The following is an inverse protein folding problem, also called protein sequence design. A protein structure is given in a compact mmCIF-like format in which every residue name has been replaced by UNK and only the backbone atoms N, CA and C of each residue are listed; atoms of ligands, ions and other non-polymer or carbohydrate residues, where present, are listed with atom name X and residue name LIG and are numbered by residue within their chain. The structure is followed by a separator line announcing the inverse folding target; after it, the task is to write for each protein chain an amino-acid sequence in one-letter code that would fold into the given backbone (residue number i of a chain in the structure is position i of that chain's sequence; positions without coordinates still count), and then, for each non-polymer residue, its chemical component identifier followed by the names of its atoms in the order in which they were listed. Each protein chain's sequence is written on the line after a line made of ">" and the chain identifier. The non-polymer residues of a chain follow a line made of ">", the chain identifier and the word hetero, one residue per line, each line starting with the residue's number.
data_IF_682291761975
#
_entry.id   IF_682291761975
#
_cell.length_a   1.000
_cell.length_b   1.000
_cell.length_c   1.000
_cell.angle_alpha   90.00
_cell.angle_beta   90.00
_cell.angle_gamma   90.00
#
_symmetry.space_group_name_H-M   'P 1'
#
loop_
_entity.id
_entity.type
_entity.pdbx_description
1 polymer ?
#
# COMPACT_ATOMS: atom_id res chain seq x y z
N UNK A 1 -18.99 5.76 -22.95
CA UNK A 1 -17.42 4.63 -22.98
C UNK A 1 -16.18 6.04 -23.35
N UNK A 2 -15.06 6.24 -22.32
CA UNK A 2 -14.35 6.75 -23.35
C UNK A 2 -13.43 6.30 -24.71
N UNK A 3 -12.69 6.91 -25.58
CA UNK A 3 -12.34 6.07 -26.55
C UNK A 3 -11.09 6.05 -26.00
N UNK A 4 -9.83 5.19 -26.75
CA UNK A 4 -8.42 4.94 -25.85
C UNK A 4 -7.94 6.12 -26.44
N UNK A 5 -8.06 6.88 -27.68
CA UNK A 5 -7.40 8.12 -27.47
C UNK A 5 -8.14 9.32 -26.75
N UNK A 6 -9.17 9.54 -26.23
CA UNK A 6 -9.61 10.26 -25.54
C UNK A 6 -8.64 10.34 -24.28
N UNK A 7 -8.46 8.94 -23.76
CA UNK A 7 -7.78 8.62 -22.42
C UNK A 7 -6.63 8.88 -22.19
N UNK A 8 -5.67 8.45 -23.71
CA UNK A 8 -4.42 9.46 -24.33
C UNK A 8 -4.09 11.01 -24.11
N UNK A 9 -4.90 11.61 -24.75
CA UNK A 9 -4.90 12.91 -24.78
C UNK A 9 -5.51 13.79 -23.07
N UNK A 10 -6.11 13.02 -22.43
CA UNK A 10 -6.47 13.18 -20.94
C UNK A 10 -5.07 12.94 -20.26
N UNK A 11 -4.64 11.54 -20.15
CA UNK A 11 -3.46 11.68 -19.69
C UNK A 11 -2.32 12.51 -19.84
N UNK A 12 -2.08 13.12 -21.20
CA UNK A 12 -0.98 13.69 -21.71
C UNK A 12 -1.39 15.00 -21.51
N UNK A 13 -2.47 15.60 -21.32
CA UNK A 13 -2.77 17.02 -20.42
C UNK A 13 -2.45 16.99 -18.70
N UNK A 14 -2.74 16.09 -18.12
CA UNK A 14 -2.97 15.75 -16.79
C UNK A 14 -1.29 15.86 -16.81
N UNK A 15 -0.38 14.84 -17.41
CA UNK A 15 0.92 15.12 -17.26
C UNK A 15 1.47 16.58 -17.56
N UNK A 16 1.40 17.04 -18.31
CA UNK A 16 1.30 18.33 -18.63
C UNK A 16 1.27 19.42 -17.80
N UNK A 17 0.03 19.57 -17.34
CA UNK A 17 -0.30 20.18 -15.97
C UNK A 17 0.94 20.21 -14.53
N UNK A 18 1.32 18.75 -14.68
CA UNK A 18 2.52 18.34 -13.60
C UNK A 18 3.92 18.82 -13.97
N UNK A 19 4.18 19.28 -15.47
CA UNK A 19 5.28 19.99 -15.79
C UNK A 19 6.15 18.63 -16.47
N UNK A 20 4.97 17.64 -16.93
CA UNK A 20 5.85 16.40 -16.92
C UNK A 20 5.40 16.48 -18.82
N UNK A 21 6.76 16.17 -19.87
CA UNK A 21 5.88 16.29 -20.74
C UNK A 21 5.94 14.90 -21.18
N UNK A 22 4.81 14.45 -22.70
CA UNK A 22 4.58 13.41 -23.10
C UNK A 22 3.94 13.22 -24.40
N UNK A 23 4.14 12.37 -25.07
CA UNK A 23 3.70 12.38 -26.07
C UNK A 23 3.23 11.27 -26.67
N UNK A 24 2.08 11.40 -27.70
CA UNK A 24 1.43 10.07 -28.13
C UNK A 24 2.11 9.31 -29.53
N UNK A 25 2.44 8.13 -29.19
CA UNK A 25 2.91 7.19 -30.37
C UNK A 25 1.78 6.58 -31.21
N UNK A 26 1.91 6.47 -32.30
CA UNK A 26 0.52 5.25 -32.81
C UNK A 26 1.32 4.59 -33.65
N UNK A 27 0.76 3.34 -32.77
CA UNK A 27 1.81 1.84 -33.00
C UNK A 27 1.25 1.48 -33.96
N UNK A 28 1.89 0.66 -35.28
CA UNK A 28 1.31 0.13 -36.39
C UNK A 28 0.62 -1.55 -36.06
N UNK A 29 0.61 -1.63 -34.39
CA UNK A 29 0.25 -3.26 -34.14
C UNK A 29 -1.09 -2.92 -33.84
N UNK A 30 -1.98 -1.90 -33.12
CA UNK A 30 -3.58 -1.46 -32.78
C UNK A 30 -3.03 -0.73 -31.52
N UNK A 31 -3.76 0.14 -31.34
CA UNK A 31 -3.81 1.20 -30.01
C UNK A 31 -2.85 2.12 -29.77
N UNK A 32 -3.36 3.07 -29.57
CA UNK A 32 -2.27 4.33 -28.86
C UNK A 32 -1.55 4.17 -27.62
N UNK A 33 -0.23 4.42 -27.64
CA UNK A 33 0.43 4.94 -27.03
C UNK A 33 0.95 5.55 -26.39
N UNK A 34 1.42 6.21 -25.17
CA UNK A 34 1.86 7.09 -24.75
C UNK A 34 3.19 6.99 -24.34
N UNK A 35 4.15 8.27 -24.38
CA UNK A 35 5.59 7.85 -24.14
C UNK A 35 5.93 9.37 -23.10
N UNK A 36 6.65 8.74 -21.95
CA UNK A 36 7.18 9.91 -21.21
C UNK A 36 8.14 9.80 -20.61
N UNK A 37 8.70 10.26 -21.85
CA UNK A 37 10.50 9.95 -21.51
C UNK A 37 10.91 10.43 -20.16
N UNK A 38 10.82 11.41 -19.03
CA UNK A 38 11.30 11.41 -17.91
C UNK A 38 11.08 10.40 -17.05
N UNK A 39 10.13 9.29 -17.23
CA UNK A 39 9.59 8.79 -16.19
C UNK A 39 9.92 7.29 -17.28
N UNK A 40 10.72 6.82 -18.05
CA UNK A 40 11.52 5.36 -18.68
C UNK A 40 12.22 5.19 -18.56
N UNK A 41 12.61 4.03 -18.84
CA UNK A 41 14.26 3.38 -18.91
C UNK A 41 14.59 3.97 -20.18
N UNK A 42 15.82 3.10 -19.99
CA UNK A 42 16.10 3.07 -21.71
C UNK A 42 15.73 2.10 -22.55
N UNK A 43 15.04 1.54 -22.49
CA UNK A 43 14.23 0.10 -22.94
C UNK A 43 13.00 0.57 -23.05
N UNK A 44 12.24 2.09 -23.12
CA UNK A 44 11.16 2.80 -23.10
C UNK A 44 10.08 2.19 -22.05
N UNK A 45 10.39 1.35 -21.37
CA UNK A 45 9.68 0.98 -20.06
C UNK A 45 9.19 2.11 -19.12
N UNK A 46 7.82 2.10 -18.40
CA UNK A 46 7.66 3.13 -16.89
C UNK A 46 9.36 2.60 -15.85
N UNK A 47 9.88 3.36 -15.47
CA UNK A 47 10.55 3.60 -14.09
C UNK A 47 9.91 3.56 -13.15
N UNK A 48 9.19 2.64 -12.13
CA UNK A 48 8.54 2.34 -10.96
C UNK A 48 9.25 3.58 -9.96
N UNK A 49 11.12 3.84 -9.67
CA UNK A 49 11.25 4.89 -9.10
C UNK A 49 10.91 6.46 -9.08
N UNK A 50 10.52 6.86 -10.44
CA UNK A 50 9.94 8.53 -10.88
C UNK A 50 8.39 8.46 -10.83
N UNK A 51 7.88 6.89 -10.82
CA UNK A 51 6.49 6.98 -10.71
C UNK A 51 6.24 6.87 -8.93
N UNK A 52 6.96 6.98 -8.23
CA UNK A 52 6.86 6.55 -6.89
C UNK A 52 7.16 8.30 -6.53
N UNK A 53 8.33 8.70 -7.84
CA UNK A 53 8.43 9.89 -6.76
C UNK A 53 7.81 11.29 -6.88
N UNK A 54 6.85 11.02 -8.17
CA UNK A 54 5.67 11.72 -8.10
C UNK A 54 4.54 11.12 -7.35
N UNK A 55 4.28 10.07 -7.13
CA UNK A 55 3.11 10.02 -5.72
C UNK A 55 3.83 10.15 -4.77
N UNK A 56 5.25 10.62 -4.50
CA UNK A 56 5.95 10.47 -3.21
C UNK A 56 5.15 12.10 -3.13
N UNK A 57 5.45 12.60 -3.93
CA UNK A 57 5.76 14.23 -4.42
C UNK A 57 3.97 15.04 -4.38
N UNK A 58 3.85 13.90 -4.50
CA UNK A 58 2.18 14.43 -4.32
C UNK A 58 1.30 14.27 -2.69
N UNK A 59 2.03 13.44 -2.15
CA UNK A 59 1.71 13.29 -0.72
C UNK A 59 2.40 14.24 0.01
N UNK A 60 3.31 14.95 -0.56
CA UNK A 60 4.00 15.71 0.19
C UNK A 60 4.87 15.36 1.42
N UNK A 61 5.06 14.03 1.39
CA UNK A 61 5.84 13.70 2.66
C UNK A 61 4.76 13.51 3.89
N UNK A 62 3.56 13.75 3.88
CA UNK A 62 3.02 13.24 5.41
C UNK A 62 1.90 11.77 5.09
N UNK A 63 2.51 11.24 5.96
CA UNK A 63 1.65 9.96 6.46
C UNK A 63 0.36 9.74 6.53
N UNK A 64 0.06 10.89 7.20
CA UNK A 64 -1.89 10.74 7.49
C UNK A 64 -2.23 11.27 5.53
N UNK A 65 -1.44 11.23 4.81
CA UNK A 65 -2.26 11.38 3.27
C UNK A 65 -2.63 9.94 2.64
N UNK A 66 -3.44 10.11 1.85
CA UNK A 66 -3.52 9.21 0.79
C UNK A 66 -3.78 9.69 -0.28
N UNK A 67 -2.76 9.46 -1.84
CA UNK A 67 -2.69 9.62 -2.95
C UNK A 67 -4.21 9.22 -3.78
N UNK A 68 -5.68 9.05 -3.39
CA UNK A 68 -6.50 7.90 -4.26
C UNK A 68 -6.89 8.38 -5.92
N UNK A 69 -6.59 7.38 -6.51
CA UNK A 69 -6.63 7.49 -7.53
C UNK A 69 -7.52 6.40 -8.36
N UNK A 70 -8.56 7.08 -9.37
CA UNK A 70 -9.86 6.77 -9.59
C UNK A 70 -9.58 6.21 -11.11
N UNK A 71 -10.02 5.18 -11.09
CA UNK A 71 -10.41 3.94 -12.14
C UNK A 71 -10.99 4.79 -13.31
N UNK A 72 -10.92 5.32 -14.53
CA UNK A 72 -11.74 5.68 -15.05
C UNK A 72 -13.17 5.21 -15.39
N UNK A 73 -14.19 5.50 -15.55
CA UNK A 73 -15.54 4.65 -15.47
C UNK A 73 -15.95 4.19 -14.79
N UNK A 74 -15.35 3.10 -14.19
CA UNK A 74 -15.62 2.34 -12.81
C UNK A 74 -15.96 2.55 -11.79
N UNK A 75 -15.13 3.45 -11.58
CA UNK A 75 -14.68 4.53 -10.14
C UNK A 75 -14.28 3.93 -8.90
N UNK A 76 -13.57 2.48 -9.10
CA UNK A 76 -12.62 2.04 -8.30
C UNK A 76 -11.64 2.44 -8.16
N UNK A 77 -11.69 2.39 -7.29
CA UNK A 77 -10.40 3.42 -6.63
C UNK A 77 -9.39 2.85 -5.98
N UNK A 78 -7.78 3.22 -6.15
CA UNK A 78 -6.34 2.69 -5.64
C UNK A 78 -6.05 3.64 -4.34
N UNK A 79 -5.21 3.34 -3.31
CA UNK A 79 -4.63 4.26 -2.29
C UNK A 79 -3.50 3.77 -2.50
N UNK A 80 -2.53 4.48 -2.43
CA UNK A 80 -1.35 4.97 -2.11
C UNK A 80 -0.60 5.91 -1.03
N UNK A 81 -0.24 4.84 0.03
CA UNK A 81 0.09 5.91 1.30
C UNK A 81 1.47 5.36 1.58
N UNK A 82 1.88 6.13 2.45
CA UNK A 82 3.38 5.47 3.58
C UNK A 82 2.73 4.66 4.62
N UNK A 83 4.04 3.92 5.06
CA UNK A 83 3.46 3.24 6.16
C UNK A 83 3.28 3.99 7.54
N UNK A 84 1.98 4.29 8.75
CA UNK A 84 1.61 5.37 9.37
C UNK A 84 3.18 5.10 10.55
N UNK A 85 3.86 3.54 10.51
CA UNK A 85 4.48 4.03 11.77
C UNK A 85 5.55 4.76 11.88
N UNK A 86 5.67 4.85 10.46
CA UNK A 86 7.59 6.03 10.34
C UNK A 86 6.86 7.35 10.54
N UNK A 87 5.44 7.76 10.98
CA UNK A 87 5.50 8.70 11.15
C UNK A 87 5.24 8.81 12.84
N UNK A 88 5.01 7.36 13.40
CA UNK A 88 4.88 7.66 14.65
C UNK A 88 6.49 7.35 15.54
N UNK A 89 7.19 6.41 14.60
CA UNK A 89 8.54 6.31 15.04
C UNK A 89 9.14 7.70 14.57
N UNK A 90 8.66 9.03 13.93
CA UNK A 90 9.18 9.86 13.67
C UNK A 90 10.69 9.92 12.90
N UNK A 91 10.13 8.68 11.95
CA UNK A 91 11.36 8.37 10.64
C UNK A 91 10.42 9.47 9.74
N UNK A 92 11.57 9.67 8.69
CA UNK A 92 11.36 10.29 7.25
C UNK A 92 10.90 9.61 6.57
N UNK A 93 9.93 9.68 5.41
CA UNK A 93 9.49 8.95 4.87
C UNK A 93 10.03 9.08 3.39
N UNK A 94 10.01 8.20 2.33
CA UNK A 94 10.49 8.31 0.96
C UNK A 94 9.63 7.76 0.12
N UNK A 95 10.27 7.76 -1.07
CA UNK A 95 9.67 7.31 -2.32
C UNK A 95 9.65 5.67 -2.55
N UNK A 96 10.57 4.86 -1.40
CA UNK A 96 10.66 3.40 -1.31
C UNK A 96 9.80 3.20 -0.03
N UNK A 97 8.98 3.80 0.33
CA UNK A 97 7.96 3.41 1.41
C UNK A 97 6.57 3.50 1.00
N UNK A 98 6.55 3.49 -0.03
CA UNK A 98 5.08 4.17 -0.66
C UNK A 98 4.69 2.00 -0.68
N UNK A 99 3.16 2.41 -0.14
CA UNK A 99 2.12 1.16 -0.26
C UNK A 99 1.03 1.69 -0.75
N UNK A 100 0.26 0.04 -0.65
CA UNK A 100 -0.67 0.18 -1.77
C UNK A 100 -1.77 -0.20 -1.65
N UNK A 101 -3.00 0.51 -1.95
CA UNK A 101 -4.49 -0.48 -1.00
C UNK A 101 -4.99 -0.43 -2.85
N UNK A 102 -5.76 -1.67 -3.02
CA UNK A 102 -5.75 -1.40 -4.64
C UNK A 102 -7.43 -1.77 -5.17
N UNK A 103 -8.36 -1.91 -3.94
CA UNK A 103 -9.72 -2.90 -4.67
C UNK A 103 -11.04 -2.29 -4.55
N UNK A 104 -11.08 -0.78 -3.58
CA UNK A 104 -12.19 -0.55 -3.23
C UNK A 104 -13.04 0.53 -4.62
N UNK A 105 -14.33 0.26 -4.14
CA UNK A 105 -15.26 1.27 -5.01
C UNK A 105 -14.83 2.32 -4.24
N UNK A 106 -14.85 3.01 -3.46
CA UNK A 106 -14.79 4.10 -2.90
C UNK A 106 -13.61 4.50 -1.72
N UNK A 107 -13.27 5.37 -1.72
CA UNK A 107 -12.08 5.43 -0.41
C UNK A 107 -12.85 5.31 0.89
N UNK A 108 -14.25 5.45 0.93
CA UNK A 108 -14.85 4.77 2.54
C UNK A 108 -14.44 3.88 2.79
N UNK A 109 -14.29 2.74 1.88
CA UNK A 109 -14.47 1.20 2.03
C UNK A 109 -12.72 0.92 2.32
N UNK A 110 -11.63 2.40 2.69
CA UNK A 110 -10.45 2.38 2.36
C UNK A 110 -10.12 1.27 4.20
N UNK A 111 -9.04 0.30 3.87
CA UNK A 111 -8.81 -0.64 5.42
C UNK A 111 -7.64 -0.82 5.33
N UNK A 112 -6.94 -0.18 6.28
CA UNK A 112 -5.04 -0.17 6.80
C UNK A 112 -4.96 -1.58 6.35
N UNK A 113 -5.55 -2.26 7.17
CA UNK A 113 -4.92 -3.96 6.85
C UNK A 113 -4.95 -4.94 5.84
N UNK A 114 -5.39 -4.05 4.60
CA UNK A 114 -5.47 -4.45 3.52
C UNK A 114 -4.47 -3.53 2.56
N UNK A 115 -3.53 -2.99 3.25
CA UNK A 115 -2.66 -2.67 3.01
C UNK A 115 -1.42 -3.43 2.06
N UNK A 116 -0.60 -2.96 1.02
CA UNK A 116 0.11 -3.99 0.74
C UNK A 116 1.24 -3.16 -0.08
N UNK A 117 2.67 -3.77 0.51
CA UNK A 117 3.95 -3.46 -0.17
C UNK A 117 4.21 -3.38 -1.68
N UNK A 118 4.19 -2.77 -2.65
CA UNK A 118 3.94 -2.72 -3.68
C UNK A 118 5.48 -3.61 -3.93
N UNK A 119 5.82 -4.56 -4.89
CA UNK A 119 6.90 -5.36 -5.54
C UNK A 119 7.30 -4.97 -6.42
N UNK A 120 8.62 -5.00 -7.10
CA UNK A 120 9.22 -4.76 -7.95
C UNK A 120 9.29 -5.95 -9.39
N UNK A 121 8.54 -6.67 -8.47
CA UNK A 121 8.18 -8.07 -9.69
C UNK A 121 6.99 -7.76 -10.59
N UNK A 122 7.94 -6.98 -12.25
CA UNK A 122 6.57 -7.49 -13.17
C UNK A 122 5.57 -6.77 -13.65
N UNK A 123 5.96 -5.11 -13.70
CA UNK A 123 5.51 -3.99 -13.58
C UNK A 123 5.70 -2.83 -14.78
N UNK A 124 6.86 -3.45 -16.20
CA UNK A 124 7.08 -2.93 -17.02
C UNK A 124 6.31 -2.01 -17.69
N UNK A 125 4.70 -1.46 -17.85
CA UNK A 125 3.99 -0.74 -18.36
C UNK A 125 2.84 -0.28 -17.06
N UNK A 126 2.90 -0.74 -15.34
CA UNK A 126 2.10 -0.36 -14.78
C UNK A 126 1.45 -1.36 -14.24
N UNK A 127 0.36 -1.40 -13.59
CA UNK A 127 -0.44 -2.50 -12.69
C UNK A 127 -1.52 -3.14 -13.72
N UNK A 128 -1.64 -3.88 -13.24
CA UNK A 128 -2.75 -5.09 -14.00
C UNK A 128 -3.86 -4.06 -14.51
N UNK A 129 -4.95 -3.47 -15.52
CA UNK A 129 -5.78 -3.00 -15.78
C UNK A 129 -6.90 -3.25 -15.69
N UNK A 130 -8.08 -2.62 -14.57
CA UNK A 130 -9.14 -3.28 -14.52
C UNK A 130 -9.85 -3.85 -15.58
N UNK A 131 -11.13 -4.65 -15.43
CA UNK A 131 -10.92 -5.90 -17.10
C UNK A 131 -11.80 -4.46 -17.73
N UNK A 132 -12.39 -3.74 -17.58
CA UNK A 132 -13.38 -2.63 -18.31
C UNK A 132 -11.97 -1.80 -18.57
N UNK A 133 -10.69 -1.54 -18.42
CA UNK A 133 -10.02 -0.93 -19.53
C UNK A 133 -9.01 -2.00 -19.94
N UNK A 134 -9.55 -2.93 -20.02
CA UNK A 134 -8.70 -4.19 -20.91
C UNK A 134 -8.65 -4.24 -22.30
N UNK A 135 -9.66 -3.39 -22.99
CA UNK A 135 -9.46 -2.57 -24.28
C UNK A 135 -8.19 -1.48 -24.57
N UNK A 136 -7.90 -1.22 -24.17
CA UNK A 136 -6.63 -0.24 -23.90
C UNK A 136 -5.06 -0.81 -23.50
N UNK A 137 -4.12 -0.56 -23.80
CA UNK A 137 -2.77 -0.78 -23.35
C UNK A 137 -2.78 -0.76 -21.80
N UNK A 138 -1.81 -1.48 -21.38
CA UNK A 138 -1.55 -1.76 -19.90
C UNK A 138 -1.07 -0.57 -19.78
N UNK A 139 -0.11 0.24 -19.68
CA UNK A 139 0.44 1.46 -19.80
C UNK A 139 -0.79 2.67 -19.59
N UNK A 140 -1.46 3.03 -20.80
CA UNK A 140 -2.55 3.96 -20.97
C UNK A 140 -3.66 4.10 -19.57
N UNK A 141 -4.20 2.60 -19.56
CA UNK A 141 -4.63 2.18 -18.05
C UNK A 141 -4.04 2.84 -17.02
N UNK A 142 -3.04 2.13 -16.75
CA UNK A 142 -2.67 2.45 -15.55
C UNK A 142 -2.37 4.22 -15.27
N UNK A 143 -1.67 4.77 -16.34
CA UNK A 143 -1.56 6.08 -16.21
C UNK A 143 -2.78 7.13 -16.14
N UNK A 144 -4.14 6.52 -16.88
CA UNK A 144 -5.23 7.02 -16.49
C UNK A 144 -5.78 7.17 -15.48
N UNK A 145 -5.61 5.37 -14.72
CA UNK A 145 -5.78 5.80 -12.77
C UNK A 145 -5.13 6.94 -12.40
N UNK A 146 -3.96 6.40 -12.14
CA UNK A 146 -3.00 7.46 -11.53
C UNK A 146 -3.29 8.64 -11.35
N UNK A 147 -2.75 9.39 -12.68
CA UNK A 147 -2.94 10.72 -13.05
C UNK A 147 -4.71 11.32 -12.51
N UNK A 148 -5.73 10.42 -12.90
CA UNK A 148 -7.11 11.09 -12.50
C UNK A 148 -6.80 10.58 -10.72
N UNK A 149 -5.82 11.79 -9.90
CA UNK A 149 -6.06 11.25 -8.22
C UNK A 149 -6.22 12.45 -7.77
N UNK A 150 -6.35 12.24 -6.11
CA UNK A 150 -6.59 13.44 -5.03
C UNK A 150 -6.27 13.01 -4.05
N UNK A 151 -5.63 14.30 -3.53
CA UNK A 151 -4.97 13.35 -1.79
C UNK A 151 -6.25 14.00 -0.71
N UNK A 152 -6.19 12.68 0.16
CA UNK A 152 -6.97 13.32 1.23
C UNK A 152 -6.54 12.33 2.31
N UNK A 153 -7.39 13.00 2.96
CA UNK A 153 -6.41 12.61 4.44
C UNK A 153 -7.39 11.34 4.86
N UNK A 154 -6.65 10.50 5.39
CA UNK A 154 -6.57 8.83 5.31
C UNK A 154 -7.43 8.88 7.18
N UNK A 155 -8.30 7.96 7.59
CA UNK A 155 -8.78 7.84 8.41
C UNK A 155 -7.69 6.98 9.53
N UNK A 156 -7.55 7.36 10.76
CA UNK A 156 -6.46 7.10 11.64
C UNK A 156 -6.55 5.15 11.64
N UNK A 157 -4.86 4.82 11.92
CA UNK A 157 -5.14 3.27 12.55
C UNK A 157 -5.92 3.02 13.60
N UNK A 158 -6.46 2.40 13.56
CA UNK A 158 -7.29 1.81 15.23
C UNK A 158 -6.22 1.38 15.87
N UNK A 159 -6.34 1.63 17.02
CA UNK A 159 -5.51 0.58 18.56
C UNK A 159 -5.76 -0.85 18.39
N UNK A 160 -4.69 -2.08 18.22
CA UNK A 160 -4.74 -2.79 18.30
C UNK A 160 -5.18 -3.52 19.96
N UNK A 161 -5.98 -4.36 19.94
CA UNK A 161 -6.34 -4.39 21.43
C UNK A 161 -6.32 -5.92 22.08
N UNK A 162 -5.74 -6.74 22.84
CA UNK A 162 -6.32 -7.98 22.99
C UNK A 162 -7.77 -8.69 22.65
N UNK A 163 -8.64 -8.09 22.59
CA UNK A 163 -9.57 -8.61 21.90
C UNK A 163 -9.51 -8.62 20.54
N UNK A 164 -8.71 -8.00 19.49
CA UNK A 164 -8.68 -8.58 18.66
C UNK A 164 -7.71 -9.05 18.20
N UNK A 165 -6.83 -9.70 18.41
CA UNK A 165 -5.46 -10.68 18.98
C UNK A 165 -6.93 -12.00 19.21
N UNK A 166 -7.46 -12.00 20.36
CA UNK A 166 -8.33 -13.25 20.85
C UNK A 166 -9.49 -13.44 19.49
N UNK A 167 -10.05 -12.50 18.97
CA UNK A 167 -10.66 -12.89 17.61
C UNK A 167 -10.14 -13.65 16.64
N UNK A 168 -9.06 -12.97 15.96
CA UNK A 168 -8.09 -13.20 15.42
C UNK A 168 -7.29 -14.89 15.23
N UNK A 169 -7.11 -14.77 16.41
CA UNK A 169 -6.85 -16.45 16.68
C UNK A 169 -7.95 -17.46 17.33
N UNK A 170 -9.28 -16.98 17.49
CA UNK A 170 -10.47 -18.14 16.93
C UNK A 170 -11.07 -18.25 15.64
N UNK A 171 -10.68 -17.13 14.55
CA UNK A 171 -11.28 -17.11 13.76
C UNK A 171 -10.36 -17.66 12.35
N UNK A 172 -8.99 -16.46 12.37
CA UNK A 172 -8.47 -16.03 11.35
C UNK A 172 -6.91 -16.97 11.19
N UNK A 173 -6.35 -16.94 12.23
CA UNK A 173 -5.33 -17.58 12.91
C UNK A 173 -5.02 -18.75 14.10
N UNK A 174 -5.73 -19.63 14.07
CA UNK A 174 -5.42 -20.54 15.20
C UNK A 174 -4.46 -20.97 15.91
N UNK A 175 -3.70 -21.15 14.64
CA UNK A 175 -2.36 -21.88 14.92
C UNK A 175 -1.61 -20.60 15.87
N UNK A 176 -1.88 -19.38 15.83
CA UNK A 176 -1.19 -18.00 16.47
C UNK A 176 -0.52 -16.91 15.15
N UNK A 177 -0.35 -16.22 15.80
CA UNK A 177 0.10 -14.94 14.96
C UNK A 177 1.42 -14.38 14.81
N UNK A 178 1.99 -14.47 14.36
CA UNK A 178 3.63 -14.56 14.22
C UNK A 178 4.09 -12.56 14.51
N UNK A 179 4.73 -12.76 15.63
CA UNK A 179 5.20 -11.22 15.95
C UNK A 179 6.66 -11.23 15.48
N UNK A 180 6.81 -9.54 15.10
CA UNK A 180 8.11 -9.22 14.33
C UNK A 180 8.92 -9.29 15.59
N UNK A 181 10.00 -10.31 15.40
CA UNK A 181 11.53 -9.82 16.09
C UNK A 181 12.34 -9.45 15.41
N UNK A 182 13.10 -8.07 16.32
CA UNK A 182 14.20 -7.50 15.63
C UNK A 182 15.57 -8.94 15.47
N UNK A 183 15.34 -9.78 16.39
CA UNK A 183 16.29 -11.12 16.38
C UNK A 183 15.76 -12.35 15.84
N UNK A 184 16.85 -12.39 14.34
CA UNK A 184 16.50 -13.22 13.36
C UNK A 184 16.24 -14.49 13.63
N UNK A 185 16.96 -15.18 14.77
CA UNK A 185 16.55 -16.32 15.24
C UNK A 185 15.43 -16.60 16.02
N UNK A 186 14.88 -15.38 16.65
CA UNK A 186 13.70 -15.37 17.13
C UNK A 186 12.68 -15.50 16.38
N UNK A 187 11.60 -16.69 17.26
CA UNK A 187 9.97 -16.59 16.82
C UNK A 187 9.39 -15.88 18.06
N UNK A 188 8.37 -15.42 17.77
CA UNK A 188 7.63 -14.79 18.83
C UNK A 188 6.11 -15.35 18.47
N UNK A 189 5.35 -15.76 18.91
CA UNK A 189 4.27 -16.52 18.55
C UNK A 189 3.11 -16.18 19.39
N UNK A 190 2.12 -15.20 19.11
CA UNK A 190 1.49 -14.28 19.86
C UNK A 190 -0.08 -15.90 19.66
N UNK A 191 -0.18 -16.27 20.96
CA UNK A 191 -1.56 -17.28 20.83
C UNK A 191 -2.13 -17.38 22.44
N UNK A 192 -2.76 -18.42 22.50
CA UNK A 192 -3.31 -18.88 24.23
C UNK A 192 -2.50 -20.15 24.84
N UNK A 193 -2.36 -19.77 25.95
CA UNK A 193 -1.51 -20.74 26.84
C UNK A 193 -3.07 -21.85 26.88
N UNK A 194 -2.12 -23.44 27.87
CA UNK A 194 -3.40 -24.30 28.16
C UNK A 194 -4.40 -23.80 28.60
N UNK A 195 -4.55 -22.83 29.55
CA UNK A 195 -5.48 -22.22 30.14
C UNK A 195 -6.39 -21.12 29.68
N UNK A 196 -5.69 -21.00 28.32
CA UNK A 196 -7.25 -20.19 27.52
C UNK A 196 -6.71 -18.53 27.02
N UNK A 197 -5.49 -18.44 28.30
CA UNK A 197 -5.34 -16.68 28.23
C UNK A 197 -4.13 -16.64 27.17
N UNK A 198 -4.45 -15.12 26.59
CA UNK A 198 -3.62 -14.69 25.63
C UNK A 198 -2.11 -14.79 25.77
N UNK A 199 -1.24 -15.00 25.30
CA UNK A 199 0.08 -15.17 25.62
C UNK A 199 1.31 -14.74 24.62
N UNK A 200 2.34 -14.34 24.70
CA UNK A 200 3.54 -14.38 23.67
C UNK A 200 4.57 -15.51 24.18
N UNK A 201 4.11 -16.23 23.17
CA UNK A 201 5.06 -17.46 23.41
C UNK A 201 6.51 -17.21 22.56
N UNK A 202 7.57 -17.47 23.24
CA UNK A 202 9.27 -17.02 22.81
C UNK A 202 9.81 -18.46 22.91
N UNK A 203 9.86 -18.93 21.30
CA UNK A 203 10.15 -20.19 20.64
C UNK A 203 11.76 -20.71 21.24
N UNK A 204 12.28 -19.28 21.64
CA UNK A 204 14.06 -19.25 22.28
C UNK A 204 14.30 -20.62 23.46
N UNK A 205 13.16 -20.15 24.13
CA UNK A 205 13.27 -20.34 25.65
C UNK A 205 12.15 -21.32 26.12
N UNK A 206 11.53 -21.27 25.31
CA UNK A 206 9.83 -21.64 25.19
C UNK A 206 8.64 -21.46 26.84
N UNK A 207 9.13 -19.85 26.75
CA UNK A 207 8.51 -18.91 27.90
C UNK A 207 7.27 -18.54 27.27
N UNK A 208 6.22 -18.19 28.53
CA UNK A 208 5.01 -17.58 27.79
C UNK A 208 4.95 -16.56 28.54
N UNK A 209 4.23 -15.44 28.41
CA UNK A 209 4.36 -14.36 28.91
C UNK A 209 3.25 -14.12 28.70
N UNK A 210 1.99 -13.87 29.72
CA UNK A 210 0.80 -13.39 29.37
C UNK A 210 0.55 -11.72 29.10
N UNK A 211 -0.25 -11.50 28.35
CA UNK A 211 -0.45 -9.71 27.05
C UNK A 211 -1.87 -9.62 27.92
N UNK A 212 -1.34 -8.22 28.67
CA UNK A 212 -2.29 -6.93 29.38
C UNK A 212 -2.10 -5.58 28.44
N UNK A 213 -2.86 -4.72 29.30
CA UNK A 213 -3.18 -3.68 28.50
C UNK A 213 -1.43 -3.08 28.22
N UNK A 214 -0.56 -3.26 29.53
CA UNK A 214 0.47 -2.36 29.84
C UNK A 214 2.01 -3.35 28.16
N UNK A 215 1.38 -4.20 27.21
CA UNK A 215 1.46 -4.71 26.33
C UNK A 215 1.87 -3.76 25.25
N UNK A 216 0.94 -2.88 25.11
CA UNK A 216 0.52 -1.87 24.18
C UNK A 216 0.50 -0.76 24.36
N UNK A 217 1.61 0.30 23.54
CA UNK A 217 2.13 1.10 23.79
C UNK A 217 0.97 2.56 23.73
N UNK A 218 0.85 4.02 23.74
CA UNK A 218 0.42 4.49 23.42
C UNK A 218 0.05 4.76 21.91
N UNK A 219 0.06 4.18 20.84
CA UNK A 219 -0.19 3.63 19.54
C UNK A 219 -1.08 3.04 19.34
N UNK A 220 -1.27 2.18 20.65
CA UNK A 220 -1.75 0.71 20.42
C UNK A 220 -1.24 -0.21 19.37
N UNK A 221 0.09 -0.20 19.89
CA UNK A 221 0.95 -1.01 19.15
C UNK A 221 1.46 -2.04 20.42
N UNK A 222 1.64 -3.45 19.65
CA UNK A 222 1.87 -4.62 20.58
C UNK A 222 3.70 -4.36 20.94
N UNK A 223 4.43 -4.05 22.64
CA UNK A 223 5.51 -4.27 22.83
C UNK A 223 5.87 -5.24 23.63
N UNK A 224 7.24 -5.64 23.10
CA UNK A 224 7.78 -7.06 23.85
C UNK A 224 9.00 -6.90 24.21
N UNK A 225 9.27 -7.01 25.26
CA UNK A 225 10.98 -7.06 25.79
C UNK A 225 11.39 -5.48 25.26
N UNK A 226 10.31 -4.26 24.79
CA UNK A 226 10.74 -2.91 24.75
C UNK A 226 10.75 -3.05 23.35
N UNK A 227 10.61 -3.69 22.41
CA UNK A 227 10.23 -3.60 21.19
C UNK A 227 8.57 -3.69 20.70
N UNK A 228 8.72 -3.05 19.34
CA UNK A 228 6.84 -3.26 19.28
C UNK A 228 7.40 -4.28 17.70
N UNK A 229 6.46 -5.42 18.45
CA UNK A 229 6.07 -6.63 17.81
C UNK A 229 5.24 -7.17 16.53
N UNK A 230 4.48 -6.05 16.81
CA UNK A 230 2.77 -6.43 16.18
C UNK A 230 1.98 -4.79 15.83
N UNK A 231 1.71 -4.16 14.77
CA UNK A 231 1.41 -3.29 14.49
C UNK A 231 -0.44 -3.63 13.74
N UNK A 232 -1.40 -2.98 14.01
CA UNK A 232 -2.56 -3.61 13.09
C UNK A 232 -2.49 -3.77 11.68
N UNK A 233 -1.54 -2.73 11.13
CA UNK A 233 -1.07 -2.78 9.56
C UNK A 233 -0.03 -4.01 8.84
N UNK A 234 0.22 -4.78 9.86
CA UNK A 234 1.09 -6.08 8.77
C UNK A 234 0.55 -7.23 10.40
N UNK A 235 0.14 -8.00 10.41
CA UNK A 235 -0.13 -9.16 11.34
C UNK A 235 -0.30 -10.27 10.86
#
# INVERSE_FOLDING_TARGET
>A
MKTELELVKNCIALLAAEGVEAQIIDSEIKNYCIRIPAWETADSKLCWRTVFQFIHKKLGGNSRNGLVAKTPITGFVEVYTYDPRNAEDGLEVTADDILHWGYGKSVDEFNWENVEKISDNGWDDGFGAHIELSHVTLRVGFLSTLLNCEVVELPLVKPLTPQDLLHALNFESPSGIYGNSKKHSEILLITLSSEGQLVVYKRSDKSETPVGDEHFDKHGRMVFEGEVIMHRIFW
#
